data_IF_214330895483
#
_entry.id   IF_214330895483
#
_cell.length_a   1.000
_cell.length_b   1.000
_cell.length_c   1.000
_cell.angle_alpha   90.00
_cell.angle_beta   90.00
_cell.angle_gamma   90.00
#
_symmetry.space_group_name_H-M   'P 1'
#
loop_
_entity.id
_entity.type
_entity.pdbx_description
1 polymer ?
#
# COMPACT_ATOMS: atom_id res chain seq x y z
N UNK A 1 15.80 -9.25 5.94
CA UNK A 1 15.62 -8.40 7.05
C UNK A 1 14.77 -9.04 7.93
N UNK A 2 14.61 -9.88 8.97
CA UNK A 2 13.85 -10.31 9.56
C UNK A 2 13.08 -9.29 10.67
N UNK A 3 13.72 -8.01 10.86
CA UNK A 3 12.60 -7.18 11.75
C UNK A 3 12.04 -6.23 11.04
N UNK A 4 11.55 -6.04 9.22
CA UNK A 4 10.89 -5.18 8.57
C UNK A 4 9.43 -5.93 8.77
N UNK A 5 9.05 -7.38 8.95
CA UNK A 5 8.06 -7.63 8.53
C UNK A 5 7.16 -7.21 9.66
N UNK A 6 7.35 -7.94 11.24
CA UNK A 6 6.67 -7.09 12.54
C UNK A 6 6.65 -5.57 12.08
N UNK A 7 7.19 -4.73 11.78
CA UNK A 7 7.07 -3.62 11.44
C UNK A 7 5.95 -3.14 10.32
N UNK A 8 5.92 -3.90 8.84
CA UNK A 8 4.92 -3.43 8.15
C UNK A 8 3.58 -4.35 8.46
N UNK A 9 3.59 -5.68 9.48
CA UNK A 9 2.30 -5.97 10.42
C UNK A 9 1.73 -4.40 11.17
N UNK A 10 2.19 -4.42 12.21
CA UNK A 10 1.86 -3.39 12.86
C UNK A 10 1.35 -1.90 11.98
N UNK A 11 2.10 -1.65 10.83
CA UNK A 11 1.56 -0.33 10.10
C UNK A 11 0.25 -0.61 9.42
N UNK A 12 0.00 -2.15 8.64
CA UNK A 12 -1.21 -2.27 8.58
C UNK A 12 -2.24 -2.25 9.25
N UNK A 13 -1.85 -2.85 10.71
CA UNK A 13 -3.02 -2.68 11.84
C UNK A 13 -3.34 -0.79 11.88
N UNK A 14 -2.42 -0.58 11.90
CA UNK A 14 -2.85 1.31 12.25
C UNK A 14 -3.63 1.31 10.78
N UNK A 15 -3.09 1.44 10.02
CA UNK A 15 -4.26 1.62 8.42
C UNK A 15 -5.59 1.20 8.72
N UNK A 16 -5.34 0.06 9.65
CA UNK A 16 -7.13 -0.60 9.67
C UNK A 16 -7.68 -0.06 10.58
N UNK A 17 -6.86 0.40 11.63
CA UNK A 17 -7.78 1.65 12.64
C UNK A 17 -7.85 2.78 12.33
N UNK A 18 -6.93 3.59 11.59
CA UNK A 18 -7.53 4.95 10.80
C UNK A 18 -9.03 4.54 9.92
N UNK A 19 -9.10 3.61 8.89
CA UNK A 19 -9.92 3.65 8.09
C UNK A 19 -11.34 3.19 9.04
N UNK A 20 -11.30 1.87 10.10
CA UNK A 20 -12.54 1.92 11.22
C UNK A 20 -12.63 3.16 11.69
N UNK A 21 -12.27 3.80 12.14
CA UNK A 21 -12.28 5.33 12.80
C UNK A 21 -12.88 6.16 12.20
N UNK A 22 -13.11 5.96 10.76
CA UNK A 22 -13.55 6.84 9.79
C UNK A 22 -11.87 8.23 9.46
N UNK A 23 -10.93 7.83 10.43
CA UNK A 23 -9.94 8.67 9.89
C UNK A 23 -8.74 8.89 8.72
N UNK A 24 -9.03 9.85 8.12
CA UNK A 24 -8.38 9.42 6.92
C UNK A 24 -6.72 9.77 6.99
N UNK A 25 -5.82 8.94 6.41
CA UNK A 25 -4.19 9.20 6.89
C UNK A 25 -3.92 9.48 5.44
N UNK A 26 -2.92 10.17 5.26
CA UNK A 26 -2.18 10.60 3.95
C UNK A 26 -1.14 9.27 4.08
N UNK A 27 -1.42 8.12 2.96
CA UNK A 27 -0.72 7.40 2.44
C UNK A 27 -0.39 7.52 0.89
N UNK A 28 0.86 8.06 1.29
CA UNK A 28 1.11 8.84 -0.83
C UNK A 28 1.32 7.60 -1.25
N UNK A 29 0.90 6.56 -1.47
CA UNK A 29 1.53 5.25 -1.75
C UNK A 29 1.38 5.35 -3.51
N UNK A 30 1.79 3.82 -4.41
CA UNK A 30 0.90 4.11 -5.53
C UNK A 30 -0.45 3.17 -5.92
N UNK A 31 -0.75 3.30 -6.96
CA UNK A 31 -2.72 2.54 -6.78
C UNK A 31 -2.17 0.80 -7.26
N UNK A 32 -1.30 0.27 -7.44
CA UNK A 32 -1.03 -0.70 -7.45
C UNK A 32 -0.93 -1.45 -5.89
N UNK A 33 -0.47 -0.98 -5.23
CA UNK A 33 -0.64 -1.24 -3.36
C UNK A 33 -1.90 -1.16 -3.11
N UNK A 34 -3.30 -0.19 -3.45
CA UNK A 34 -4.49 -0.52 -3.04
C UNK A 34 -5.08 -1.52 -3.23
N UNK A 35 -4.98 -1.57 -5.18
CA UNK A 35 -5.05 -2.71 -5.63
C UNK A 35 -4.86 -4.00 -5.17
N UNK A 36 -3.57 -4.43 -4.77
CA UNK A 36 -3.71 -5.44 -3.84
C UNK A 36 -4.12 -5.86 -2.63
N UNK A 37 -3.97 -4.45 -1.54
CA UNK A 37 -5.09 -4.70 -0.70
C UNK A 37 -6.50 -5.06 -1.25
N UNK A 38 -7.09 -5.16 -2.28
CA UNK A 38 -8.78 -5.34 -2.56
C UNK A 38 -8.85 -6.74 -3.46
N UNK A 39 -7.32 -7.27 -3.17
CA UNK A 39 -7.32 -8.53 -4.09
C UNK A 39 -7.64 -8.52 -5.54
N UNK A 40 -7.27 -6.84 -6.07
CA UNK A 40 -6.96 -6.64 -7.43
C UNK A 40 -5.72 -6.80 -8.11
N UNK A 41 -5.89 -7.70 -9.51
CA UNK A 41 -4.37 -7.63 -10.05
C UNK A 41 -3.84 -6.11 -10.55
N UNK A 42 -2.43 -6.30 -10.09
CA UNK A 42 -2.38 -4.69 -10.69
C UNK A 42 -2.00 -4.70 -12.26
N UNK A 43 -1.90 -3.72 -13.14
CA UNK A 43 -1.71 -3.52 -14.41
C UNK A 43 -0.16 -3.04 -14.83
N UNK A 44 -0.35 -3.36 -16.48
CA UNK A 44 1.34 -2.73 -16.67
C UNK A 44 1.20 -1.08 -15.87
N UNK A 45 0.21 -0.78 -16.43
CA UNK A 45 -0.10 1.08 -16.03
C UNK A 45 0.71 1.34 -15.03
N UNK A 46 0.00 0.44 -13.68
CA UNK A 46 0.55 0.72 -12.23
C UNK A 46 2.25 0.73 -11.96
N UNK A 47 2.91 -0.18 -12.98
CA UNK A 47 4.36 0.06 -12.71
C UNK A 47 5.04 1.47 -13.37
N UNK A 48 4.27 2.60 -13.84
CA UNK A 48 4.71 3.56 -14.33
C UNK A 48 4.87 4.21 -12.71
N UNK A 49 3.97 4.44 -11.57
CA UNK A 49 3.95 4.85 -10.61
C UNK A 49 5.09 4.09 -9.62
N UNK A 50 5.70 2.83 -10.20
CA UNK A 50 6.67 2.11 -9.13
C UNK A 50 7.97 2.42 -9.18
N UNK A 51 8.25 2.64 -11.03
CA UNK A 51 9.69 2.81 -11.43
C UNK A 51 9.45 3.97 -12.77
N UNK A 52 9.55 5.19 -12.71
CA UNK A 52 9.25 6.11 -13.90
C UNK A 52 10.20 5.72 -14.91
N UNK A 53 11.13 5.38 -15.21
CA UNK A 53 11.61 5.13 -16.05
C UNK A 53 11.36 3.95 -17.44
N UNK A 54 10.52 2.90 -16.38
CA UNK A 54 9.77 2.08 -17.19
C UNK A 54 8.39 2.43 -18.16
N UNK A 55 8.51 3.89 -18.05
CA UNK A 55 7.25 4.73 -18.84
C UNK A 55 7.29 4.83 -20.27
#
# INVERSE_FOLDING_TARGET
PKFEKKRYFFFGVLCGLSLFNCNVANLPFPLALFKKLLDQMPSLEDLKELSPDLG
#
